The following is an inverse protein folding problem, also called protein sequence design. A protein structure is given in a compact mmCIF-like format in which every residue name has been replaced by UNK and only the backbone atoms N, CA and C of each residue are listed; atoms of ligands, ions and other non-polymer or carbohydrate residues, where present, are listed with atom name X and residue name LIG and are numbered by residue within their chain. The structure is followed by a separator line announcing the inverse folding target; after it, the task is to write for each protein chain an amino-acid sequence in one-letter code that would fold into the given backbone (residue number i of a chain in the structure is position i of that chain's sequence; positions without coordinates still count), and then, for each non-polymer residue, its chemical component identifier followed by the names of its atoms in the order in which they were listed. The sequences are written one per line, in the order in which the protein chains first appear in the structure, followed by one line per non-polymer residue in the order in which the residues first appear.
data_IF_062016125326
#
_entry.id   IF_062016125326
#
_cell.length_a   1.000
_cell.length_b   1.000
_cell.length_c   1.000
_cell.angle_alpha   90.00
_cell.angle_beta   90.00
_cell.angle_gamma   90.00
#
_symmetry.space_group_name_H-M   'P 1'
#
loop_
_entity.id
_entity.type
_entity.pdbx_description
1 polymer ?
#
# COMPACT_ATOMS: atom_id res chain seq x y z
N UNK A 1 -5.74 20.11 -7.32
CA UNK A 1 -5.61 18.82 -8.43
C UNK A 1 -7.21 17.86 -8.25
N UNK A 2 -7.43 17.95 -9.65
CA UNK A 2 -8.71 17.37 -9.32
C UNK A 2 -8.27 16.05 -9.58
N UNK A 3 -8.74 14.65 -8.83
CA UNK A 3 -8.82 13.19 -8.76
C UNK A 3 -10.00 13.14 -9.40
N UNK A 4 -9.38 12.48 -10.61
CA UNK A 4 -10.51 11.84 -11.29
C UNK A 4 -11.05 10.47 -10.13
N UNK A 5 -12.18 10.41 -10.19
CA UNK A 5 -13.08 9.12 -9.44
C UNK A 5 -12.68 7.88 -10.12
N UNK A 6 -11.73 7.81 -11.20
CA UNK A 6 -11.39 6.60 -11.83
C UNK A 6 -10.05 6.26 -11.23
N UNK A 7 -9.50 7.19 -10.77
CA UNK A 7 -7.70 7.29 -10.90
C UNK A 7 -7.83 6.89 -9.22
N UNK A 8 -9.32 7.21 -8.78
CA UNK A 8 -9.34 6.84 -6.98
C UNK A 8 -9.52 5.30 -7.15
N UNK A 9 -10.41 4.81 -7.48
CA UNK A 9 -10.71 3.55 -7.76
C UNK A 9 -9.60 2.67 -8.19
N UNK A 10 -8.97 2.66 -9.52
CA UNK A 10 -7.87 1.82 -9.74
C UNK A 10 -6.40 2.09 -8.34
N UNK A 11 -6.22 3.17 -8.14
CA UNK A 11 -5.26 3.07 -7.42
C UNK A 11 -5.28 2.30 -5.73
N UNK A 12 -6.93 2.53 -5.20
CA UNK A 12 -7.40 1.62 -3.99
C UNK A 12 -6.61 -0.02 -4.56
N UNK A 13 -7.60 -0.45 -5.65
CA UNK A 13 -7.53 -1.17 -5.92
C UNK A 13 -6.17 -2.12 -6.16
N UNK A 14 -5.57 -0.92 -6.92
CA UNK A 14 -3.63 -1.35 -7.03
C UNK A 14 -3.06 -1.60 -5.44
N UNK A 15 -3.53 -0.85 -4.42
CA UNK A 15 -2.95 -0.90 -2.88
C UNK A 15 -3.96 -2.29 -2.60
N UNK A 16 -4.75 -2.71 -2.64
CA UNK A 16 -5.07 -3.90 -2.40
C UNK A 16 -4.27 -5.26 -2.64
N UNK A 17 -4.36 -5.25 -3.96
CA UNK A 17 -3.52 -6.00 -4.54
C UNK A 17 -1.96 -6.39 -4.12
N UNK A 18 -1.53 -5.17 -4.00
CA UNK A 18 -0.12 -4.89 -3.41
C UNK A 18 0.13 -5.62 -2.23
N UNK A 19 -0.63 -4.98 -1.05
CA UNK A 19 -0.76 -5.53 0.33
C UNK A 19 -1.07 -7.22 0.10
N UNK A 20 -2.04 -7.62 -0.50
CA UNK A 20 -2.37 -8.83 -0.52
C UNK A 20 -0.98 -9.77 -1.11
N UNK A 21 -0.47 -9.49 -1.93
CA UNK A 21 1.28 -9.97 -2.46
C UNK A 21 2.29 -9.86 -1.49
N UNK A 22 1.72 -8.99 -0.52
CA UNK A 22 3.07 -8.74 0.57
C UNK A 22 2.32 -9.95 1.66
N UNK A 23 1.18 -10.56 1.66
CA UNK A 23 0.24 -11.34 2.27
C UNK A 23 0.62 -11.41 3.67
N UNK A 24 0.01 -10.17 4.25
CA UNK A 24 -0.46 -9.43 5.80
C UNK A 24 -1.32 -10.42 6.38
N UNK A 25 -1.37 -10.71 7.51
CA UNK A 25 -2.02 -11.94 8.29
C UNK A 25 -3.46 -11.09 8.47
N UNK A 26 -3.60 -10.14 8.97
CA UNK A 26 -5.01 -9.28 9.63
C UNK A 26 -4.33 -7.69 8.93
N UNK A 27 -5.55 -7.15 8.19
CA UNK A 27 -5.54 -5.39 8.17
C UNK A 27 -6.40 -4.74 7.71
N UNK A 28 -6.09 -3.78 8.23
CA UNK A 28 -7.56 -2.33 7.38
C UNK A 28 -6.22 -1.56 6.69
N UNK A 29 -6.38 -0.89 5.41
CA UNK A 29 -6.16 -0.05 4.24
C UNK A 29 -7.16 1.42 4.45
N UNK A 30 -5.99 2.50 4.82
CA UNK A 30 -6.70 3.65 3.54
C UNK A 30 -5.66 4.14 2.64
N UNK A 31 -6.63 4.69 1.75
CA UNK A 31 -5.98 5.36 0.66
C UNK A 31 -6.35 7.11 0.40
N UNK A 32 -5.50 7.73 0.96
CA UNK A 32 -5.84 9.42 0.69
C UNK A 32 -5.29 10.42 -0.10
N UNK A 33 -5.50 10.57 -1.46
CA UNK A 33 -4.49 11.75 -1.93
C UNK A 33 -4.48 13.21 -0.88
N UNK A 34 -2.93 12.86 -1.40
CA UNK A 34 -2.46 14.56 -1.18
C UNK A 34 -2.03 15.70 -2.20
N UNK A 35 -1.75 16.51 -1.93
CA UNK A 35 -1.81 17.03 -2.81
C UNK A 35 -0.39 17.29 -4.02
N UNK A 36 0.47 16.25 -3.88
CA UNK A 36 1.68 16.20 -4.21
C UNK A 36 2.00 14.36 -4.28
N UNK A 37 1.19 13.78 -3.63
CA UNK A 37 1.17 11.93 -3.47
C UNK A 37 0.42 11.61 -2.97
N UNK A 38 0.26 10.17 -2.60
CA UNK A 38 -0.62 9.39 -2.01
C UNK A 38 -0.15 9.01 -0.77
N UNK A 39 -1.39 9.26 0.50
CA UNK A 39 -0.87 8.25 1.52
C UNK A 39 -1.66 6.95 1.96
N UNK A 40 -0.96 5.72 1.88
CA UNK A 40 -1.70 4.83 2.29
C UNK A 40 -1.35 4.34 3.57
N UNK A 41 -2.34 4.63 4.73
CA UNK A 41 -2.45 4.08 5.87
C UNK A 41 -2.50 2.57 5.62
N UNK A 42 -1.87 2.04 6.33
CA UNK A 42 -2.12 0.49 6.71
C UNK A 42 -2.52 0.44 8.50
N UNK A 43 -3.12 -0.42 9.00
CA UNK A 43 -3.63 -0.65 10.40
C UNK A 43 -2.88 -2.16 10.29
N UNK A 44 -2.11 -2.67 11.09
CA UNK A 44 -2.43 -4.55 11.12
C UNK A 44 -2.00 -4.71 12.36
N UNK A 45 -2.32 -6.12 12.05
CA UNK A 45 -2.14 -6.82 13.75
C UNK A 45 -0.20 -7.13 13.74
N UNK A 46 -0.02 -7.23 14.83
CA UNK A 46 1.23 -7.69 15.37
C UNK A 46 1.31 -7.98 16.51
N UNK A 47 2.32 -8.70 16.73
CA UNK A 47 2.55 -9.91 18.06
C UNK A 47 2.31 -9.58 19.53
N UNK A 48 1.79 -8.06 19.12
CA UNK A 48 1.12 -7.30 20.44
C UNK A 48 0.35 -6.19 20.37
N UNK A 49 -1.10 -6.41 19.49
CA UNK A 49 -2.00 -5.44 18.79
C UNK A 49 -1.74 -5.39 17.79
N UNK A 50 -1.80 -4.38 17.55
CA UNK A 50 -2.16 -3.11 16.59
C UNK A 50 -1.06 -2.51 16.12
N UNK A 51 -0.35 -1.93 14.67
CA UNK A 51 0.49 -0.87 14.53
C UNK A 51 -0.23 -0.02 13.02
N UNK A 52 -0.06 0.99 13.17
CA UNK A 52 -0.42 1.82 11.87
C UNK A 52 0.69 2.48 11.32
N UNK A 53 0.94 2.19 10.34
CA UNK A 53 1.70 2.29 9.43
C UNK A 53 1.73 3.36 8.19
N UNK A 54 2.07 4.75 7.99
CA UNK A 54 1.77 5.55 6.84
C UNK A 54 2.61 5.75 5.77
N UNK A 55 2.53 4.74 4.34
CA UNK A 55 3.23 5.17 3.26
C UNK A 55 3.39 6.06 2.13
N UNK A 56 3.79 6.58 1.79
CA UNK A 56 3.81 7.92 0.83
C UNK A 56 4.37 7.67 -0.11
N UNK A 57 3.59 7.78 -1.26
CA UNK A 57 3.80 7.33 -2.78
C UNK A 57 3.43 8.14 -3.81
N UNK A 58 4.27 8.53 -4.45
CA UNK A 58 3.75 9.52 -6.17
C UNK A 58 2.78 8.69 -6.79
N UNK A 59 1.79 9.56 -6.79
CA UNK A 59 0.69 9.36 -7.70
C UNK A 59 1.05 8.83 -9.18
N UNK A 60 2.04 8.16 -9.86
CA UNK A 60 2.15 8.37 -10.85
C UNK A 60 2.75 6.64 -11.08
N UNK A 61 3.72 6.63 -10.25
CA UNK A 61 4.17 5.71 -9.48
C UNK A 61 2.84 4.27 -8.89
N UNK A 62 2.30 4.81 -8.38
CA UNK A 62 1.00 3.85 -7.92
C UNK A 62 0.18 3.66 -9.12
N UNK A 63 0.05 4.44 -9.94
CA UNK A 63 -1.62 4.27 -10.57
C UNK A 63 -0.05 3.12 -11.81
N UNK A 64 1.26 3.34 -12.09
CA UNK A 64 1.64 2.63 -13.13
C UNK A 64 2.13 1.35 -12.55
N UNK A 65 2.27 1.32 -11.05
CA UNK A 65 2.17 -0.38 -10.40
C UNK A 65 0.97 -1.08 -10.78
N UNK A 66 0.29 -0.62 -11.24
CA UNK A 66 -0.85 -1.34 -11.84
C UNK A 66 -1.02 -2.57 -12.93
N UNK A 67 -0.19 -1.71 -13.71
CA UNK A 67 0.13 -2.46 -15.25
C UNK A 67 1.57 -2.62 -15.54
N UNK A 68 2.75 -2.09 -14.93
CA UNK A 68 4.04 -2.28 -15.11
C UNK A 68 4.74 -2.84 -13.94
N UNK A 69 4.94 -4.27 -14.33
CA UNK A 69 5.67 -5.39 -13.38
C UNK A 69 7.14 -4.58 -12.74
N UNK A 70 7.88 -4.60 -13.51
CA UNK A 70 9.01 -3.44 -13.16
C UNK A 70 8.88 -2.42 -11.76
N UNK A 71 7.75 -1.61 -12.08
CA UNK A 71 7.23 -0.48 -10.82
C UNK A 71 7.20 -1.10 -9.91
N UNK A 72 5.66 -2.14 -9.58
CA UNK A 72 5.22 -3.02 -9.33
C UNK A 72 5.92 -3.86 -8.13
N UNK A 73 6.98 -4.46 -8.88
CA UNK A 73 7.79 -4.96 -8.26
C UNK A 73 9.46 -3.77 -7.01
N UNK A 74 9.04 -2.69 -7.67
CA UNK A 74 9.95 -1.64 -6.44
C UNK A 74 9.11 -1.53 -5.69
N UNK A 75 7.93 -0.94 -5.89
CA UNK A 75 6.60 -0.61 -4.79
C UNK A 75 6.75 -1.99 -3.64
N UNK A 76 6.45 -2.81 -4.05
CA UNK A 76 6.51 -4.23 -2.79
C UNK A 76 7.70 -4.12 -2.71
N UNK A 77 8.63 -4.23 -2.99
CA UNK A 77 10.38 -4.09 -2.23
C UNK A 77 10.13 -3.15 -1.26
N UNK A 78 10.25 -2.11 -1.37
CA UNK A 78 10.08 -0.80 -0.46
C UNK A 78 9.18 -0.78 0.56
N UNK A 79 7.83 -1.39 0.06
CA UNK A 79 7.19 -1.77 1.35
C UNK A 79 7.04 -2.78 2.28
N UNK A 80 7.32 -3.83 1.75
CA UNK A 80 7.67 -5.21 2.27
C UNK A 80 8.56 -4.47 3.77
N UNK A 81 10.01 -4.22 3.04
CA UNK A 81 10.61 -3.79 4.34
C UNK A 81 9.71 -2.51 5.18
N UNK A 82 8.86 -1.84 4.69
CA UNK A 82 7.94 -0.93 5.88
C UNK A 82 6.83 -1.38 6.50
N UNK A 83 6.68 -2.48 6.37
CA UNK A 83 5.31 -3.20 6.94
C UNK A 83 6.08 -4.82 7.47
N UNK A 84 7.34 -4.99 7.51
CA UNK A 84 8.03 -5.95 7.69
C UNK A 84 7.22 -6.52 9.43
N UNK A 85 6.93 -5.65 10.04
CA UNK A 85 6.17 -5.88 11.54
C UNK A 85 4.71 -6.48 11.42
N UNK A 86 4.51 -6.16 10.28
CA UNK A 86 2.70 -6.47 9.86
C UNK A 86 2.75 -7.72 9.47
N UNK A 87 4.03 -8.36 8.57
CA UNK A 87 4.01 -9.80 8.00
C UNK A 87 4.20 -10.88 8.75
N UNK A 88 3.28 -12.31 8.41
CA UNK A 88 2.88 -13.41 9.35
C UNK A 88 4.21 -13.81 10.18
N UNK A 89 4.45 -13.59 10.73
CA UNK A 89 5.74 -14.37 11.72
C UNK A 89 5.31 -15.51 11.83
N UNK A 90 6.16 -16.28 10.75
CA UNK A 90 5.61 -17.78 11.42
C UNK A 90 6.54 -18.42 12.14
N UNK A 91 5.43 -18.63 13.04
CA UNK A 91 5.64 -19.40 14.64
C UNK A 91 6.26 -20.32 14.59
#
# INVERSE_FOLDING_TARGET
MVLSTIDFVKARDTVAELLDELALEAYLFEVEPRNSHWEVKVECAIKEGWEMVTLSIPKEVLLASADDKVIRQQVLEEWQVRLAACKIQAS
#
